data_IF_647954355746
#
_entry.id   IF_647954355746
#
_cell.length_a   1.000
_cell.length_b   1.000
_cell.length_c   1.000
_cell.angle_alpha   90.00
_cell.angle_beta   90.00
_cell.angle_gamma   90.00
#
_symmetry.space_group_name_H-M   'P 1'
#
loop_
_entity.id
_entity.type
_entity.pdbx_description
1 polymer ?
#
# COMPACT_ATOMS: atom_id res chain seq x y z
N UNK A 1 -4.76 22.16 -3.50
CA UNK A 1 -4.28 21.56 -2.55
C UNK A 1 -4.04 21.53 -1.17
N UNK A 2 -3.33 22.39 -0.94
CA UNK A 2 -2.73 22.12 0.35
C UNK A 2 -3.76 22.54 1.45
N UNK A 3 -4.99 23.40 1.17
CA UNK A 3 -6.35 23.28 1.86
C UNK A 3 -6.66 22.26 2.05
N UNK A 4 -6.77 21.19 1.41
CA UNK A 4 -8.10 19.67 1.00
C UNK A 4 -7.12 18.95 2.11
N UNK A 5 -5.51 18.91 2.20
CA UNK A 5 -4.73 17.91 2.55
C UNK A 5 -4.55 18.83 4.45
N UNK A 6 -4.61 19.77 4.85
CA UNK A 6 -5.11 20.70 5.58
C UNK A 6 -6.27 19.89 6.78
N UNK A 7 -7.27 20.02 5.77
CA UNK A 7 -8.42 19.69 6.26
C UNK A 7 -9.01 18.11 6.39
N UNK A 8 -7.74 17.57 5.36
CA UNK A 8 -8.11 15.96 5.80
C UNK A 8 -7.22 15.84 7.51
N UNK A 9 -6.11 16.61 7.98
CA UNK A 9 -5.40 16.45 8.88
C UNK A 9 -6.02 16.80 9.93
N UNK A 10 -6.75 18.01 9.38
CA UNK A 10 -7.42 18.24 10.89
C UNK A 10 -8.53 17.79 11.86
N UNK A 11 -8.99 18.42 12.56
CA UNK A 11 -9.81 18.05 14.13
C UNK A 11 -11.38 17.44 13.27
N UNK A 12 -11.54 17.49 11.89
CA UNK A 12 -13.17 17.24 11.68
C UNK A 12 -13.70 16.32 11.86
N UNK A 13 -14.76 16.40 12.35
CA UNK A 13 -15.87 14.97 12.63
C UNK A 13 -15.96 14.30 11.18
N UNK A 14 -16.21 15.05 10.37
CA UNK A 14 -16.11 14.23 8.76
C UNK A 14 -15.30 15.07 7.65
N UNK A 15 -15.14 14.06 7.31
CA UNK A 15 -13.93 14.85 5.99
C UNK A 15 -14.70 14.70 4.66
N UNK A 16 -15.21 15.34 3.95
CA UNK A 16 -16.00 15.62 2.71
C UNK A 16 -15.94 17.18 2.15
N UNK A 17 -16.36 16.99 0.87
CA UNK A 17 -16.04 18.24 -0.04
C UNK A 17 -16.63 19.41 0.79
N UNK A 18 -17.62 19.32 1.11
CA UNK A 18 -18.28 20.03 2.13
C UNK A 18 -17.56 21.03 3.58
N UNK A 19 -17.35 19.73 4.46
CA UNK A 19 -16.68 20.28 5.83
C UNK A 19 -15.24 20.35 5.39
N UNK A 20 -14.67 20.34 4.50
CA UNK A 20 -13.67 20.64 3.92
C UNK A 20 -13.25 22.07 3.09
N UNK A 21 -14.20 22.17 2.71
CA UNK A 21 -14.68 23.30 1.73
C UNK A 21 -14.70 24.66 2.91
N UNK A 22 -15.79 24.52 3.74
CA UNK A 22 -15.98 25.08 5.03
C UNK A 22 -14.65 25.42 5.97
N UNK A 23 -13.71 24.12 6.44
CA UNK A 23 -12.88 24.40 6.95
C UNK A 23 -11.53 25.28 6.32
N UNK A 24 -11.57 25.54 4.95
CA UNK A 24 -10.96 26.22 4.25
C UNK A 24 -10.95 27.60 4.22
N UNK A 25 -12.29 28.09 4.39
CA UNK A 25 -12.69 28.90 4.41
C UNK A 25 -13.24 29.34 3.02
N UNK A 26 -13.83 28.51 2.09
CA UNK A 26 -14.55 28.52 0.87
C UNK A 26 -15.81 28.16 0.71
N UNK A 27 -16.50 28.43 0.09
CA UNK A 27 -18.05 29.13 0.24
C UNK A 27 -18.92 27.84 -0.49
N UNK A 28 -17.96 27.10 -1.40
CA UNK A 28 -18.77 25.50 -1.96
C UNK A 28 -17.94 24.78 -2.32
N UNK A 29 -18.14 23.77 -2.07
CA UNK A 29 -17.61 22.23 -1.87
C UNK A 29 -16.87 22.10 -3.39
N UNK A 30 -17.15 23.15 -4.49
CA UNK A 30 -16.74 22.55 -5.68
C UNK A 30 -15.32 22.38 -5.79
N UNK A 31 -14.77 23.66 -5.29
CA UNK A 31 -13.16 23.60 -5.00
C UNK A 31 -12.27 22.16 -4.79
N UNK A 32 -13.03 21.79 -3.83
CA UNK A 32 -12.47 20.37 -3.30
C UNK A 32 -12.89 18.80 -3.89
N UNK A 33 -14.15 19.33 -4.60
CA UNK A 33 -14.68 17.81 -5.30
C UNK A 33 -13.89 17.88 -6.51
N UNK A 34 -13.63 19.60 -7.46
CA UNK A 34 -12.98 19.30 -8.70
C UNK A 34 -11.61 18.55 -8.25
N UNK A 35 -10.97 18.84 -7.31
CA UNK A 35 -9.44 18.45 -6.76
C UNK A 35 -9.16 17.01 -6.90
N UNK A 36 -10.52 16.44 -6.90
CA UNK A 36 -10.40 14.92 -6.84
C UNK A 36 -11.40 14.23 -8.15
N UNK A 37 -11.82 14.98 -8.56
CA UNK A 37 -13.06 14.17 -9.91
C UNK A 37 -12.58 14.89 -11.48
N UNK A 38 -11.47 15.62 -11.70
CA UNK A 38 -11.76 16.39 -12.97
C UNK A 38 -10.07 16.78 -12.89
N UNK A 39 -9.06 17.23 -12.16
CA UNK A 39 -7.49 17.34 -12.18
C UNK A 39 -7.32 15.71 -12.48
N UNK A 40 -5.89 15.63 -14.20
CA UNK A 40 -5.47 14.68 -14.29
C UNK A 40 -3.76 14.41 -13.09
N UNK A 41 -4.04 13.42 -12.09
CA UNK A 41 -3.01 13.44 -11.18
C UNK A 41 -1.75 12.54 -11.49
N UNK A 42 -0.38 13.11 -11.76
CA UNK A 42 0.98 12.09 -11.76
C UNK A 42 0.97 11.31 -10.38
N UNK A 43 0.20 10.39 -10.18
CA UNK A 43 0.06 9.44 -8.82
C UNK A 43 1.36 8.95 -8.32
N UNK A 44 1.86 8.72 -9.72
CA UNK A 44 2.97 7.70 -9.44
C UNK A 44 4.45 8.88 -9.22
N UNK A 45 4.60 9.94 -9.27
CA UNK A 45 5.35 11.26 -9.16
C UNK A 45 5.07 11.47 -7.84
N UNK A 46 3.54 11.54 -7.74
CA UNK A 46 3.49 11.35 -5.88
C UNK A 46 3.74 11.08 -5.05
N UNK A 47 3.67 9.49 -5.55
CA UNK A 47 4.44 8.49 -4.90
C UNK A 47 5.82 8.39 -3.96
N UNK A 48 6.09 8.76 -5.49
CA UNK A 48 8.34 8.93 -5.62
C UNK A 48 8.47 10.16 -4.57
N UNK A 49 7.71 11.36 -4.79
CA UNK A 49 8.16 12.44 -3.64
C UNK A 49 7.68 11.99 -2.29
N UNK A 50 6.63 11.57 -1.91
CA UNK A 50 6.24 11.12 -0.59
C UNK A 50 7.01 9.96 -0.12
N UNK A 51 7.86 8.69 -1.17
CA UNK A 51 8.96 7.89 -0.53
C UNK A 51 9.80 8.66 -0.62
N UNK A 52 10.16 9.58 -1.25
CA UNK A 52 11.38 10.67 -0.99
C UNK A 52 11.55 11.16 0.40
N UNK A 53 10.39 12.03 0.70
CA UNK A 53 10.87 12.52 1.77
C UNK A 53 11.11 11.62 2.78
N UNK A 54 9.99 10.41 2.96
CA UNK A 54 10.17 9.15 4.15
C UNK A 54 11.26 8.84 4.11
N UNK A 55 12.50 8.39 3.25
CA UNK A 55 13.59 8.52 2.95
C UNK A 55 15.10 9.16 3.51
N UNK A 56 14.55 10.51 2.92
CA UNK A 56 15.29 11.72 3.49
C UNK A 56 15.06 12.04 5.48
N UNK A 57 13.59 11.34 5.38
CA UNK A 57 13.31 11.50 7.16
C UNK A 57 13.58 10.45 8.87
N UNK A 58 13.34 9.14 7.80
CA UNK A 58 13.64 8.66 8.53
C UNK A 58 13.98 7.08 8.16
N UNK A 59 15.03 7.43 7.01
CA UNK A 59 15.22 5.85 6.53
C UNK A 59 16.53 5.83 7.54
N UNK A 60 16.96 4.27 7.42
CA UNK A 60 17.81 3.80 8.27
C UNK A 60 17.92 1.74 7.29
N UNK A 61 19.35 2.02 7.55
CA UNK A 61 20.10 0.91 6.66
C UNK A 61 20.01 -0.70 7.11
N UNK A 62 19.99 -0.30 8.50
CA UNK A 62 20.17 -1.61 9.25
C UNK A 62 19.01 -2.09 9.86
N UNK A 63 18.13 -1.24 10.35
CA UNK A 63 16.93 -1.47 11.43
C UNK A 63 15.60 -0.92 10.60
N UNK A 64 15.69 -0.39 8.84
CA UNK A 64 15.02 -0.20 8.22
C UNK A 64 13.81 -1.35 7.67
N UNK A 65 12.78 -1.67 7.72
CA UNK A 65 11.69 -2.66 7.39
C UNK A 65 10.98 -2.23 6.63
N UNK A 66 11.28 -2.74 5.36
CA UNK A 66 9.75 -2.74 4.52
C UNK A 66 8.66 -3.56 4.27
N UNK A 67 7.60 -3.46 4.75
CA UNK A 67 6.33 -3.88 5.62
C UNK A 67 5.31 -4.07 4.47
N UNK A 68 5.09 -5.11 3.37
CA UNK A 68 3.46 -5.54 2.52
C UNK A 68 2.73 -6.27 3.73
N UNK A 69 1.62 -5.37 3.20
CA UNK A 69 0.19 -6.41 3.85
C UNK A 69 -1.17 -5.32 3.07
N UNK A 70 -1.97 -5.82 3.03
CA UNK A 70 -3.38 -5.67 2.08
C UNK A 70 -4.46 -4.95 3.25
N UNK A 71 -5.00 -3.85 2.16
CA UNK A 71 -6.25 -3.57 3.03
C UNK A 71 -7.74 -4.01 2.70
N UNK A 72 -8.90 -4.22 2.39
CA UNK A 72 -9.94 -4.70 2.28
C UNK A 72 -10.68 -3.25 2.37
N UNK A 73 -10.98 -2.58 1.15
CA UNK A 73 -12.28 -1.30 1.22
C UNK A 73 -13.31 -2.12 1.15
N UNK A 74 -15.24 -2.21 2.00
CA UNK A 74 -16.17 -2.51 1.71
C UNK A 74 -16.61 -1.25 0.69
N UNK A 75 -17.11 -2.01 -0.72
CA UNK A 75 -17.97 -0.81 -1.47
C UNK A 75 -19.49 -2.11 -1.75
N UNK A 76 -20.46 -0.73 -1.37
CA UNK A 76 -21.41 -0.87 -2.08
C UNK A 76 -21.80 -0.68 -3.85
N UNK A 77 -21.93 -1.61 -4.57
CA UNK A 77 -22.53 -1.62 -6.07
C UNK A 77 -21.10 -1.64 -6.56
N UNK A 78 -20.61 -2.53 -7.85
CA UNK A 78 -19.84 -3.16 -8.84
C UNK A 78 -19.21 -2.43 -9.59
N UNK A 79 -19.05 -1.14 -9.12
CA UNK A 79 -18.41 -0.14 -10.59
C UNK A 79 -17.25 -0.22 -10.22
N UNK A 80 -17.11 0.50 -9.28
CA UNK A 80 -15.64 0.73 -8.76
C UNK A 80 -14.46 -0.07 -9.00
N UNK A 81 -13.49 0.26 -9.86
CA UNK A 81 -12.30 -0.65 -9.74
C UNK A 81 -11.79 -1.52 -9.19
N UNK A 82 -11.94 -2.99 -9.59
CA UNK A 82 -11.17 -4.12 -8.51
C UNK A 82 -12.10 -4.25 -7.55
N UNK A 83 -13.36 -3.84 -7.74
CA UNK A 83 -14.36 -4.09 -6.79
C UNK A 83 -15.29 -5.67 -7.23
N UNK A 84 -14.98 -7.27 -6.41
CA UNK A 84 -15.50 -8.22 -6.42
C UNK A 84 -16.09 -8.27 -4.63
N UNK A 85 -16.76 -9.61 -5.13
CA UNK A 85 -16.74 -10.62 -3.93
C UNK A 85 -15.27 -11.29 -3.54
N UNK A 86 -14.92 -11.01 -2.39
CA UNK A 86 -13.38 -11.53 -2.16
C UNK A 86 -13.54 -11.31 -0.29
N UNK A 87 -12.19 -12.21 0.12
CA UNK A 87 -11.88 -12.09 1.79
C UNK A 87 -11.43 -10.75 2.04
N UNK A 88 -11.90 -10.10 2.46
CA UNK A 88 -11.67 -8.77 3.32
C UNK A 88 -10.70 -9.11 4.73
N UNK A 89 -9.63 -8.65 4.95
CA UNK A 89 -9.01 -9.46 6.06
C UNK A 89 -9.63 -8.08 7.24
N UNK A 90 -10.15 -7.07 6.33
CA UNK A 90 -10.64 -5.70 7.57
C UNK A 90 -12.75 -6.57 8.00
N UNK A 91 -13.09 -7.46 7.04
CA UNK A 91 -14.19 -7.42 7.24
C UNK A 91 -14.16 -8.99 8.23
N UNK A 92 -13.01 -9.52 8.07
CA UNK A 92 -13.14 -10.99 8.71
C UNK A 92 -13.66 -12.21 7.43
N UNK A 93 -14.45 -11.89 6.29
CA UNK A 93 -15.01 -12.68 5.94
C UNK A 93 -14.85 -12.64 4.23
N UNK A 94 -15.97 -12.83 3.51
CA UNK A 94 -16.26 -12.63 2.10
C UNK A 94 -16.79 -11.41 2.14
N UNK A 95 -16.72 -10.66 1.59
CA UNK A 95 -17.33 -9.11 1.11
C UNK A 95 -17.11 -8.59 -0.19
N UNK A 96 -17.91 -7.53 -0.68
CA UNK A 96 -17.97 -6.63 -1.99
C UNK A 96 -17.27 -6.09 -1.84
N UNK A 97 -15.57 -6.00 -1.99
CA UNK A 97 -14.46 -5.11 -1.48
C UNK A 97 -13.71 -4.72 -2.85
N UNK A 98 -13.10 -3.86 -2.65
CA UNK A 98 -11.83 -3.67 -3.27
C UNK A 98 -10.60 -3.70 -2.48
N UNK A 99 -9.40 -4.40 -2.78
CA UNK A 99 -8.02 -4.39 -2.33
C UNK A 99 -6.98 -3.62 -2.57
N UNK A 100 -6.65 -3.10 -1.64
CA UNK A 100 -5.13 -2.66 -2.34
C UNK A 100 -3.97 -3.00 -1.10
N UNK A 101 -2.94 -3.50 -2.06
CA UNK A 101 -1.84 -3.89 -1.42
C UNK A 101 -1.23 -2.40 -1.20
N UNK A 102 -0.43 -2.20 0.13
CA UNK A 102 0.73 -1.67 0.44
C UNK A 102 1.95 -1.60 0.13
N UNK A 103 2.73 -0.42 0.56
CA UNK A 103 4.24 -1.12 0.91
C UNK A 103 4.49 0.23 2.26
N UNK A 104 4.68 0.02 3.59
CA UNK A 104 5.03 0.71 4.59
C UNK A 104 6.78 0.45 4.68
N UNK A 105 7.43 1.31 4.97
CA UNK A 105 8.68 1.77 5.49
C UNK A 105 8.37 1.87 6.94
N UNK A 106 9.22 1.14 8.02
CA UNK A 106 9.41 1.61 8.82
C UNK A 106 10.68 1.63 9.84
N UNK A 107 11.07 2.51 10.69
CA UNK A 107 12.44 2.46 11.45
C UNK A 107 11.99 3.28 12.75
N UNK A 108 13.20 3.04 13.93
CA UNK A 108 12.85 3.67 15.14
C UNK A 108 12.61 4.84 14.97
N UNK A 109 12.78 5.72 14.13
CA UNK A 109 12.29 6.91 14.00
C UNK A 109 10.95 7.04 13.37
N UNK A 110 10.33 6.20 12.97
CA UNK A 110 9.02 6.73 12.32
C UNK A 110 8.70 5.35 11.18
N UNK A 111 7.23 5.59 10.82
CA UNK A 111 6.49 5.10 9.95
C UNK A 111 5.75 5.33 8.92
N UNK A 112 5.82 4.96 7.71
CA UNK A 112 4.84 5.70 6.52
C UNK A 112 4.68 4.77 5.61
N UNK A 113 3.50 4.52 4.66
CA UNK A 113 3.02 4.18 3.24
C UNK A 113 3.95 4.79 2.44
N UNK A 114 4.85 4.09 1.46
CA UNK A 114 6.04 4.25 0.40
C UNK A 114 5.36 4.19 -0.92
N UNK A 115 4.27 3.09 -1.00
CA UNK A 115 3.59 2.76 -1.93
C UNK A 115 2.58 1.92 -1.85
N UNK A 116 2.21 1.94 -3.32
CA UNK A 116 0.50 1.00 -3.47
C UNK A 116 0.12 0.71 -4.44
N UNK A 117 -0.50 -0.35 -4.86
CA UNK A 117 -1.40 -1.36 -6.16
C UNK A 117 -2.58 -1.85 -5.71
N UNK A 118 -3.49 -1.44 -6.91
CA UNK A 118 -4.94 -2.09 -6.68
C UNK A 118 -5.10 -3.97 -7.11
N UNK A 119 -4.94 -4.25 -6.00
CA UNK A 119 -5.66 -5.89 -6.59
C UNK A 119 -6.72 -5.92 -8.01
N UNK A 120 -6.26 -6.07 -8.63
CA UNK A 120 -7.56 -6.42 -9.95
C UNK A 120 -7.60 -8.39 -9.99
N UNK A 121 -8.97 -8.96 -9.40
CA UNK A 121 -9.28 -10.25 -9.51
C UNK A 121 -9.32 -10.66 -11.02
N UNK A 122 -9.18 -11.88 -11.55
CA UNK A 122 -9.04 -12.05 -12.53
C UNK A 122 -10.29 -12.18 -13.82
N UNK A 123 -11.88 -11.67 -12.82
CA UNK A 123 -13.10 -11.36 -13.56
C UNK A 123 -13.20 -9.73 -13.96
N UNK A 124 -12.11 -9.22 -13.73
CA UNK A 124 -12.12 -7.46 -13.89
C UNK A 124 -10.51 -7.68 -15.23
N UNK A 125 -10.09 -8.04 -15.41
CA UNK A 125 -8.72 -8.39 -16.20
C UNK A 125 -8.72 -9.06 -17.81
N UNK A 126 -10.11 -9.79 -17.32
CA UNK A 126 -10.60 -10.62 -18.37
C UNK A 126 -11.89 -9.84 -19.05
N UNK A 127 -12.12 -8.89 -18.62
CA UNK A 127 -13.45 -7.82 -19.09
C UNK A 127 -12.87 -6.45 -19.54
N UNK A 128 -11.96 -6.32 -20.67
CA UNK A 128 -11.65 -5.36 -20.99
C UNK A 128 -12.27 -4.02 -21.20
N UNK A 129 -13.73 -4.01 -21.34
CA UNK A 129 -14.83 -3.14 -21.38
C UNK A 129 -14.95 -2.82 -19.94
N UNK A 130 -15.18 -3.49 -19.34
CA UNK A 130 -15.31 -3.02 -17.50
C UNK A 130 -14.04 -2.37 -17.37
N UNK A 131 -12.82 -2.48 -17.55
CA UNK A 131 -11.75 -2.19 -17.38
C UNK A 131 -11.87 -0.94 -17.57
N UNK A 132 -11.66 -0.44 -18.86
CA UNK A 132 -11.89 0.79 -19.66
C UNK A 132 -12.89 2.37 -19.24
N UNK A 133 -13.97 1.22 -18.70
CA UNK A 133 -15.15 2.17 -18.04
C UNK A 133 -14.70 2.47 -16.66
N UNK A 134 -14.06 1.66 -15.93
CA UNK A 134 -13.65 2.37 -15.03
C UNK A 134 -11.93 2.96 -14.73
N UNK A 135 -11.81 2.97 -15.99
CA UNK A 135 -10.04 3.94 -16.27
C UNK A 135 -9.13 2.80 -15.95
N UNK A 136 -9.29 1.68 -16.19
CA UNK A 136 -8.12 0.94 -16.21
C UNK A 136 -7.65 1.15 -17.39
N UNK A 137 -6.01 1.19 -17.74
CA UNK A 137 -5.36 0.88 -19.30
C UNK A 137 -5.39 -0.27 -19.25
N UNK A 138 -5.42 -0.73 -20.74
CA UNK A 138 -5.23 -1.64 -21.65
C UNK A 138 -4.48 -2.90 -21.33
N UNK A 139 -3.01 -2.15 -20.80
CA UNK A 139 -1.48 -2.73 -20.54
C UNK A 139 -1.77 -3.75 -19.07
N UNK A 140 -2.69 -2.93 -18.49
CA UNK A 140 -3.14 -3.32 -17.00
C UNK A 140 -3.72 -5.00 -17.15
N UNK A 141 -2.27 -5.82 -16.44
CA UNK A 141 -2.67 -7.67 -16.79
C UNK A 141 -3.01 -8.21 -15.32
N UNK A 142 -3.73 -9.38 -15.62
CA UNK A 142 -3.37 -9.92 -14.08
C UNK A 142 -2.40 -10.15 -12.93
N UNK A 143 -2.13 -9.72 -11.75
CA UNK A 143 -1.16 -9.82 -11.18
C UNK A 143 -1.71 -10.29 -9.53
N UNK A 144 -1.04 -11.47 -9.20
CA UNK A 144 -1.21 -11.81 -7.86
C UNK A 144 -0.80 -10.87 -6.88
N UNK A 145 -1.11 -11.19 -5.70
CA UNK A 145 -0.97 -9.87 -4.51
C UNK A 145 1.13 -10.14 -4.25
N UNK A 146 1.13 -11.27 -4.16
CA UNK A 146 2.62 -11.62 -4.03
C UNK A 146 3.21 -10.74 -5.04
N UNK A 147 2.39 -10.74 -6.86
CA UNK A 147 3.44 -10.31 -7.40
C UNK A 147 3.81 -8.87 -7.77
N UNK A 148 2.34 -7.85 -7.11
CA UNK A 148 2.45 -6.82 -6.57
C UNK A 148 3.47 -5.94 -5.49
N UNK A 149 3.43 -7.50 -4.47
CA UNK A 149 4.35 -6.68 -3.44
C UNK A 149 6.12 -7.01 -4.08
N UNK A 150 6.05 -8.18 -4.96
CA UNK A 150 7.09 -8.16 -6.02
C UNK A 150 7.58 -7.06 -6.34
N UNK A 151 6.71 -5.91 -7.42
CA UNK A 151 6.55 -4.99 -7.86
C UNK A 151 7.11 -3.91 -6.98
N UNK A 152 6.25 -3.18 -6.03
CA UNK A 152 6.28 -2.97 -5.14
C UNK A 152 8.10 -2.57 -4.66
N UNK A 153 8.52 -4.04 -4.21
CA UNK A 153 9.59 -3.86 -3.47
C UNK A 153 10.60 -3.69 -4.55
N UNK A 154 10.84 -3.94 -5.65
CA UNK A 154 11.31 -3.76 -6.82
C UNK A 154 11.69 -2.12 -7.37
N UNK A 155 10.67 -1.13 -7.33
CA UNK A 155 10.73 0.35 -7.52
C UNK A 155 11.52 0.75 -5.99
N UNK A 156 10.99 0.14 -4.50
CA UNK A 156 11.52 0.67 -3.71
C UNK A 156 13.54 -0.06 -3.86
N UNK A 157 14.10 -1.11 -4.41
CA UNK A 157 15.62 -1.60 -4.22
C UNK A 157 15.73 -0.56 -5.57
N UNK A 158 15.25 -0.05 -6.41
CA UNK A 158 16.27 0.52 -8.42
C UNK A 158 15.38 1.99 -7.30
N UNK A 159 15.17 2.79 -6.72
CA UNK A 159 15.04 3.76 -5.73
C UNK A 159 15.91 3.76 -4.61
N UNK A 160 16.53 3.25 -4.65
CA UNK A 160 18.13 3.04 -3.64
C UNK A 160 17.38 3.00 -2.35
N UNK A 161 16.59 2.76 -1.98
CA UNK A 161 16.04 2.68 -0.25
C UNK A 161 16.84 2.00 0.53
N UNK A 162 17.15 2.45 1.57
CA UNK A 162 17.73 1.81 2.79
C UNK A 162 17.12 1.08 3.55
N UNK A 163 17.14 0.02 3.66
CA UNK A 163 16.44 -1.15 4.47
C UNK A 163 17.72 -2.27 4.94
N UNK A 164 17.10 -3.36 6.26
CA UNK A 164 18.19 -4.19 6.71
C UNK A 164 16.71 -4.90 6.56
N UNK A 165 15.36 -5.35 5.99
CA UNK A 165 14.21 -6.18 6.65
C UNK A 165 13.27 -5.96 5.53
N UNK A 166 12.44 -7.24 4.96
CA UNK A 166 11.25 -6.85 4.67
C UNK A 166 10.20 -8.03 4.88
N UNK A 167 9.27 -7.50 5.57
CA UNK A 167 8.32 -8.09 6.61
C UNK A 167 7.10 -8.58 5.64
N UNK A 168 6.48 -9.70 5.69
CA UNK A 168 4.38 -9.36 5.14
C UNK A 168 4.44 -10.63 6.08
N UNK A 169 2.58 -10.57 6.04
CA UNK A 169 1.61 -11.78 6.18
C UNK A 169 1.77 -13.05 5.73
N UNK A 170 1.74 -14.11 6.40
CA UNK A 170 1.93 -15.84 5.63
C UNK A 170 1.46 -16.06 4.52
N UNK A 171 0.43 -15.36 3.90
CA UNK A 171 0.18 -15.45 2.53
C UNK A 171 1.54 -14.70 1.74
N UNK A 172 1.94 -13.95 2.03
CA UNK A 172 3.40 -13.58 1.22
C UNK A 172 4.53 -14.33 1.28
N UNK A 173 4.24 -15.02 2.80
CA UNK A 173 5.75 -15.71 2.94
C UNK A 173 5.33 -17.13 2.34
N UNK A 174 4.52 -17.78 2.78
CA UNK A 174 4.12 -19.02 1.32
C UNK A 174 4.39 -18.84 -0.22
N UNK A 175 4.45 -17.73 -0.80
CA UNK A 175 4.86 -17.36 -2.25
C UNK A 175 6.13 -17.50 -2.82
N UNK A 176 6.95 -18.85 -2.77
CA UNK A 176 8.08 -19.42 -3.01
C UNK A 176 9.01 -18.44 -3.89
N UNK A 177 7.96 -17.91 -5.31
CA UNK A 177 8.81 -17.26 -5.79
C UNK A 177 9.19 -15.93 -5.97
N UNK A 178 8.68 -15.30 -4.79
CA UNK A 178 8.75 -13.86 -4.21
C UNK A 178 9.85 -13.93 -3.29
N UNK A 179 9.72 -14.93 -2.59
CA UNK A 179 11.46 -15.40 -1.40
C UNK A 179 12.26 -15.43 -2.51
N UNK A 180 12.51 -16.42 -3.33
CA UNK A 180 13.25 -17.13 -4.46
C UNK A 180 13.76 -15.22 -4.98
N UNK A 181 13.09 -14.54 -5.45
CA UNK A 181 13.22 -13.20 -5.82
C UNK A 181 14.33 -12.39 -5.19
N UNK A 182 13.20 -12.14 -3.72
CA UNK A 182 13.96 -11.13 -3.21
C UNK A 182 15.53 -11.77 -2.32
N UNK A 183 15.88 -13.43 -2.40
CA UNK A 183 17.29 -13.74 -2.15
C UNK A 183 17.93 -13.62 -3.68
N UNK A 184 17.44 -13.25 -4.59
CA UNK A 184 18.45 -13.11 -5.71
C UNK A 184 18.16 -11.87 -5.97
N UNK A 185 17.88 -11.04 -5.65
CA UNK A 185 18.06 -9.48 -4.93
C UNK A 185 19.39 -8.73 -4.20
N UNK A 186 18.94 -10.36 -3.35
CA UNK A 186 20.46 -9.84 -1.96
C UNK A 186 19.57 -9.77 -0.27
N UNK A 187 18.33 -9.72 -0.82
CA UNK A 187 17.53 -9.45 0.21
C UNK A 187 17.19 -10.69 1.57
N UNK A 188 17.94 -11.26 1.81
CA UNK A 188 18.25 -12.08 2.83
C UNK A 188 17.64 -12.11 4.43
N UNK A 189 17.33 -10.77 4.97
CA UNK A 189 16.51 -10.33 5.87
C UNK A 189 15.48 -10.31 5.89
N UNK A 190 14.53 -11.62 6.00
CA UNK A 190 13.03 -11.49 5.92
C UNK A 190 12.19 -12.29 6.81
N UNK A 191 10.88 -11.70 7.39
CA UNK A 191 10.44 -12.57 8.15
C UNK A 191 8.91 -12.16 8.11
N UNK A 192 8.44 -13.26 8.41
CA UNK A 192 6.79 -13.73 7.78
C UNK A 192 6.18 -14.14 9.33
N UNK A 193 5.06 -13.21 9.02
CA UNK A 193 4.18 -13.25 10.01
C UNK A 193 3.09 -15.16 10.11
N UNK A 194 3.26 -15.62 10.66
CA UNK A 194 2.77 -16.62 10.56
C UNK A 194 1.48 -16.71 11.41
N UNK A 195 0.07 -17.48 11.28
CA UNK A 195 -1.34 -16.81 11.97
C UNK A 195 -0.70 -17.80 13.46
N UNK A 196 -0.22 -18.60 14.04
CA UNK A 196 -0.05 -19.30 15.05
C UNK A 196 1.14 -18.33 16.13
N UNK A 197 0.28 -18.32 17.11
CA UNK A 197 1.05 -17.14 18.36
C UNK A 197 2.34 -17.32 19.05
N UNK A 198 3.12 -17.95 18.08
CA UNK A 198 4.69 -18.29 18.31
C UNK A 198 5.96 -17.71 17.59
N UNK A 199 5.68 -16.29 18.40
CA UNK A 199 6.35 -15.56 17.11
C UNK A 199 8.06 -15.73 17.00
N UNK A 200 8.48 -16.33 17.69
CA UNK A 200 10.02 -16.30 18.17
C UNK A 200 11.07 -17.56 17.49
N UNK A 201 10.53 -18.70 16.53
CA UNK A 201 11.14 -19.98 17.10
C UNK A 201 11.53 -20.11 15.74
N UNK A 202 11.28 -19.32 14.69
CA UNK A 202 11.64 -19.76 13.21
C UNK A 202 12.28 -19.22 12.54
N UNK A 203 12.73 -17.36 13.15
CA UNK A 203 13.48 -16.31 12.36
C UNK A 203 14.73 -16.59 12.79
N UNK A 204 15.83 -17.19 11.92
CA UNK A 204 16.76 -17.27 12.44
C UNK A 204 17.58 -16.06 12.73
N UNK A 205 16.97 -14.87 13.98
CA UNK A 205 17.75 -13.85 14.43
C UNK A 205 17.99 -14.17 15.31
N UNK A 206 19.47 -14.51 15.81
CA UNK A 206 20.31 -14.72 16.57
C UNK A 206 20.25 -12.87 17.39
N UNK A 207 19.34 -12.77 18.00
CA UNK A 207 19.36 -11.46 18.60
C UNK A 207 20.63 -11.42 19.40
N UNK A 208 21.76 -10.87 18.97
CA UNK A 208 22.47 -10.46 20.24
C UNK A 208 21.99 -9.35 20.58
N UNK A 209 21.59 -10.05 22.09
CA UNK A 209 21.83 -9.02 23.80
C UNK A 209 22.63 -7.78 23.36
N UNK A 210 22.35 -6.69 24.05
CA UNK A 210 23.11 -5.62 23.89
C UNK A 210 23.77 -5.87 25.08
N UNK A 211 25.03 -5.99 25.44
CA UNK A 211 26.26 -6.43 26.74
C UNK A 211 26.12 -4.77 27.56
N UNK A 212 25.31 -5.15 28.65
CA UNK A 212 25.60 -3.98 29.50
C UNK A 212 26.69 -3.24 29.36
#
# INVERSE_FOLDING_TARGET
>A
MVAYIRGLLGELERKNGWTLAEAAGDATPDGMQRLLNFYAWDCDGLRDDVRDIVVETISDADAGVLIVDETGFLKKGSTSAGVARQYSGTAGRIENSRIGVFLAYASPTGRALIDRELYLPKSWTEDRQRCRDAGIDDDIGFATKPGLAQSMIARALDAGIPFGWVTADEAYGQAGRLRMWLESRGVWRTCWRYRSRRWWSRCGCSAAAPTA
#
